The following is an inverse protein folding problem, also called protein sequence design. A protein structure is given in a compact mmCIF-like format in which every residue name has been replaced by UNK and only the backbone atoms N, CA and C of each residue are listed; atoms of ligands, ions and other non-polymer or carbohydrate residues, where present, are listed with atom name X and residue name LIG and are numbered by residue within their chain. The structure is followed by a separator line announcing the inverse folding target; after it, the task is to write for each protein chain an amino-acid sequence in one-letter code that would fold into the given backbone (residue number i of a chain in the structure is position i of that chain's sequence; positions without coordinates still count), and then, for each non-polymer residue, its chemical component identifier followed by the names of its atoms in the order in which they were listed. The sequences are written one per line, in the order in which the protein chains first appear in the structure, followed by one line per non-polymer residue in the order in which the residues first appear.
data_IF_454618272806
#
_entry.id   IF_454618272806
#
_cell.length_a   1.000
_cell.length_b   1.000
_cell.length_c   1.000
_cell.angle_alpha   90.00
_cell.angle_beta   90.00
_cell.angle_gamma   90.00
#
_symmetry.space_group_name_H-M   'P 1'
#
loop_
_entity.id
_entity.type
_entity.pdbx_description
1 polymer ?
#
# COMPACT_ATOMS: atom_id res chain seq x y z
N UNK A 1 43.96 2.14 26.79
CA UNK A 1 43.45 2.04 25.21
C UNK A 1 42.54 3.41 25.18
N UNK A 2 43.16 4.32 24.22
CA UNK A 2 42.57 5.40 23.87
C UNK A 2 41.34 4.64 23.04
N UNK A 3 40.15 5.87 23.49
CA UNK A 3 39.86 7.09 22.80
C UNK A 3 39.02 6.76 21.71
N UNK A 4 37.90 6.49 21.11
CA UNK A 4 37.54 6.53 20.05
C UNK A 4 35.85 7.14 20.33
N UNK A 5 35.49 8.08 20.72
CA UNK A 5 33.90 8.83 20.80
C UNK A 5 34.10 9.49 19.52
N UNK A 6 33.58 8.63 18.33
CA UNK A 6 33.64 8.68 16.75
C UNK A 6 32.51 10.50 17.06
N UNK A 7 33.42 11.51 17.01
CA UNK A 7 32.30 12.69 16.45
C UNK A 7 31.27 12.86 15.98
N UNK A 8 30.00 11.92 16.06
CA UNK A 8 28.90 12.21 15.68
C UNK A 8 28.47 13.84 14.85
N UNK A 9 28.67 14.05 14.01
CA UNK A 9 28.50 15.44 14.10
C UNK A 9 26.60 15.82 13.97
N UNK A 10 26.50 16.97 14.69
CA UNK A 10 25.17 17.38 14.99
C UNK A 10 24.11 17.71 14.20
N UNK A 11 24.35 17.30 13.21
CA UNK A 11 23.45 17.33 11.99
C UNK A 11 21.67 16.60 12.28
N UNK A 12 20.75 16.85 12.01
CA UNK A 12 19.91 15.79 11.60
C UNK A 12 20.43 14.93 10.09
N UNK A 13 20.84 14.01 11.03
CA UNK A 13 21.41 12.52 9.89
C UNK A 13 20.12 11.99 9.36
N UNK A 14 19.73 12.35 8.60
CA UNK A 14 18.21 11.11 8.34
C UNK A 14 18.71 9.56 7.66
N UNK A 15 18.59 8.95 8.35
CA UNK A 15 18.89 7.51 8.47
C UNK A 15 17.29 6.65 8.25
N UNK A 16 17.89 5.78 7.72
CA UNK A 16 16.45 4.89 7.97
C UNK A 16 17.21 3.23 7.45
N UNK A 17 16.52 2.15 8.28
CA UNK A 17 17.02 1.00 8.39
C UNK A 17 15.64 -0.26 7.68
N UNK A 18 15.49 -0.94 6.97
CA UNK A 18 14.31 -1.77 6.76
C UNK A 18 14.91 -3.38 6.44
N UNK A 19 14.02 -4.16 7.55
CA UNK A 19 14.72 -5.63 7.26
C UNK A 19 13.46 -5.79 6.86
N UNK A 20 13.37 -6.88 6.15
CA UNK A 20 12.28 -7.97 5.53
C UNK A 20 13.14 -9.02 5.54
N UNK A 21 12.79 -10.19 6.52
CA UNK A 21 13.42 -11.26 6.42
C UNK A 21 14.98 -11.37 6.87
N UNK A 22 15.32 -11.92 6.10
CA UNK A 22 16.86 -12.06 5.67
C UNK A 22 17.88 -11.01 4.91
N UNK A 23 16.58 -10.20 4.29
CA UNK A 23 17.43 -8.54 3.06
C UNK A 23 16.88 -7.59 4.62
N UNK A 24 17.99 -6.89 3.95
CA UNK A 24 18.47 -5.16 4.76
C UNK A 24 18.79 -4.80 3.35
N UNK A 25 17.89 -3.35 4.37
CA UNK A 25 17.79 -1.89 3.40
C UNK A 25 18.52 -1.16 3.73
N UNK A 26 19.32 -0.17 3.81
CA UNK A 26 19.72 1.37 4.43
C UNK A 26 19.84 2.72 3.38
N UNK A 27 19.13 3.22 3.68
CA UNK A 27 19.33 4.88 3.23
C UNK A 27 20.35 5.79 4.49
N UNK A 28 21.05 6.97 3.95
CA UNK A 28 21.66 7.72 4.71
C UNK A 28 22.15 9.10 3.85
N UNK A 29 21.66 9.86 4.47
CA UNK A 29 22.64 11.22 3.90
C UNK A 29 24.01 11.35 3.44
N UNK A 30 24.32 10.60 4.06
CA UNK A 30 26.17 10.23 3.43
C UNK A 30 25.89 9.34 2.18
N UNK A 31 24.79 8.39 1.31
CA UNK A 31 25.31 7.53 0.79
C UNK A 31 24.37 8.20 -0.79
N UNK A 32 24.74 9.65 -1.35
CA UNK A 32 23.97 9.99 -2.61
C UNK A 32 22.51 10.69 -1.89
N UNK A 33 21.90 10.70 -3.21
CA UNK A 33 20.13 11.65 -2.98
C UNK A 33 19.33 10.66 -2.44
N UNK A 34 19.11 11.09 -1.21
CA UNK A 34 17.74 10.47 0.08
C UNK A 34 16.67 10.04 -1.09
N UNK A 35 16.21 10.87 -1.88
CA UNK A 35 14.87 10.76 -2.39
C UNK A 35 15.10 9.68 -3.58
N UNK A 36 16.19 9.15 -4.05
CA UNK A 36 16.20 8.24 -4.87
C UNK A 36 16.67 6.99 -4.19
N UNK A 37 17.83 6.96 -3.51
CA UNK A 37 17.64 5.78 -1.98
C UNK A 37 15.96 5.40 -1.83
N UNK A 38 15.18 6.61 -1.31
CA UNK A 38 14.08 5.81 -1.26
C UNK A 38 13.02 5.23 -1.85
N UNK A 39 13.41 6.17 -3.22
CA UNK A 39 12.91 5.38 -4.36
C UNK A 39 13.03 4.25 -4.83
N UNK A 40 13.98 3.58 -4.55
CA UNK A 40 14.94 1.86 -4.79
C UNK A 40 14.58 1.17 -3.69
N UNK A 41 14.91 1.94 -2.35
CA UNK A 41 14.39 1.07 -1.19
C UNK A 41 12.65 0.87 -0.97
N UNK A 42 12.18 0.98 -1.78
CA UNK A 42 10.39 1.76 -2.00
C UNK A 42 10.13 0.22 -2.93
N UNK A 43 11.04 0.41 -3.91
CA UNK A 43 10.64 -0.21 -5.16
C UNK A 43 10.93 -1.79 -5.00
N UNK A 44 12.31 -2.28 -4.33
CA UNK A 44 13.06 -3.23 -4.07
C UNK A 44 12.11 -4.15 -2.90
N UNK A 45 11.67 -3.48 -1.87
CA UNK A 45 10.78 -4.18 -0.72
C UNK A 45 9.34 -4.39 -1.07
N UNK A 46 8.73 -3.51 -1.73
CA UNK A 46 7.68 -3.92 -2.77
C UNK A 46 7.14 -4.96 -3.44
N UNK A 47 8.56 -5.81 -3.86
CA UNK A 47 8.95 -6.75 -5.54
C UNK A 47 8.85 -7.93 -4.08
N UNK A 48 9.28 -7.73 -2.97
CA UNK A 48 9.46 -8.94 -2.14
C UNK A 48 8.53 -9.23 -1.16
N UNK A 49 7.75 -8.24 -0.86
CA UNK A 49 6.52 -7.77 -0.78
C UNK A 49 5.34 -8.71 -0.86
N UNK A 50 5.46 -8.44 -2.12
CA UNK A 50 4.62 -8.89 -3.27
C UNK A 50 4.64 -9.91 -3.09
N UNK A 51 6.05 -10.71 -3.61
CA UNK A 51 5.91 -12.31 -3.61
C UNK A 51 5.55 -12.87 -2.23
N UNK A 52 5.59 -12.61 -1.48
CA UNK A 52 5.14 -13.18 0.54
C UNK A 52 3.87 -12.77 0.14
N UNK A 53 2.82 -12.13 -0.03
CA UNK A 53 1.43 -11.84 0.02
C UNK A 53 1.35 -12.92 -1.18
N UNK A 54 1.39 -12.96 -2.31
CA UNK A 54 1.07 -14.00 -3.45
C UNK A 54 1.55 -15.92 -2.92
N UNK A 55 1.93 -15.64 -2.34
CA UNK A 55 2.90 -16.88 -1.90
C UNK A 55 1.82 -17.61 -0.62
N UNK A 56 1.61 -16.34 0.05
CA UNK A 56 0.82 -17.02 1.03
C UNK A 56 -0.66 -16.27 1.53
N UNK A 57 -1.34 -15.46 0.99
CA UNK A 57 -2.55 -14.84 1.20
C UNK A 57 -3.15 -14.85 -0.41
N UNK A 58 -3.04 -15.66 -1.27
CA UNK A 58 -3.89 -16.21 -2.05
C UNK A 58 -4.86 -17.01 -1.83
N UNK A 59 -6.35 -15.86 -2.28
CA UNK A 59 -7.43 -16.69 -1.47
C UNK A 59 -7.08 -17.81 -1.42
N UNK A 60 -7.09 -18.88 -0.51
CA UNK A 60 -7.54 -20.73 0.03
C UNK A 60 -9.13 -20.38 -0.96
N UNK A 61 -9.13 -21.29 -2.14
CA UNK A 61 -9.92 -21.51 -3.06
C UNK A 61 -11.40 -22.30 -2.33
N UNK A 62 -12.09 -20.82 -1.92
CA UNK A 62 -13.59 -21.70 -1.05
C UNK A 62 -14.17 -21.70 -2.26
N UNK A 63 -14.34 -22.58 -2.57
CA UNK A 63 -15.30 -22.92 -3.88
C UNK A 63 -16.56 -22.58 -3.32
N UNK A 64 -17.00 -21.43 -4.55
CA UNK A 64 -17.95 -20.49 -3.90
C UNK A 64 -19.20 -21.57 -4.02
N UNK A 65 -20.00 -21.68 -3.17
CA UNK A 65 -20.92 -22.77 -2.61
C UNK A 65 -22.18 -21.99 -3.68
N UNK A 66 -22.28 -22.60 -4.85
CA UNK A 66 -23.38 -22.01 -5.60
C UNK A 66 -24.77 -21.80 -4.69
N UNK A 67 -24.75 -20.50 -4.72
CA UNK A 67 -26.47 -20.38 -3.79
C UNK A 67 -27.32 -20.28 -5.20
N UNK A 68 -27.64 -21.33 -5.17
CA UNK A 68 -28.91 -21.68 -6.22
C UNK A 68 -30.04 -21.34 -5.03
N UNK A 69 -30.41 -20.12 -5.31
CA UNK A 69 -31.74 -19.38 -4.77
C UNK A 69 -32.28 -18.59 -5.95
N UNK A 70 -32.94 -18.92 -6.85
CA UNK A 70 -34.22 -18.57 -7.64
C UNK A 70 -35.03 -17.41 -6.93
N UNK A 71 -35.22 -16.16 -6.64
CA UNK A 71 -36.46 -15.92 -7.64
C UNK A 71 -36.58 -14.06 -8.44
N UNK A 72 -36.46 -14.88 -9.66
CA UNK A 72 -37.14 -13.60 -10.61
C UNK A 72 -38.26 -12.84 -9.78
N UNK A 73 -37.70 -11.67 -10.43
CA UNK A 73 -39.01 -10.54 -10.69
C UNK A 73 -38.19 -9.11 -11.33
N UNK A 74 -38.30 -9.84 -12.75
CA UNK A 74 -38.94 -8.29 -13.95
C UNK A 74 -38.56 -6.72 -13.30
N UNK A 75 -37.95 -5.94 -14.32
CA UNK A 75 -38.09 -4.59 -15.31
C UNK A 75 -37.44 -3.64 -14.91
N UNK A 76 -36.99 -4.19 -16.22
CA UNK A 76 -36.26 -2.37 -17.23
C UNK A 76 -36.70 -1.20 -17.09
N UNK A 77 -36.16 -0.47 -16.49
CA UNK A 77 -36.21 0.90 -17.12
C UNK A 77 -35.03 1.68 -16.54
N UNK A 78 -34.03 2.36 -17.40
CA UNK A 78 -33.41 3.44 -18.39
C UNK A 78 -34.22 4.85 -17.60
N UNK A 79 -33.56 5.36 -16.89
CA UNK A 79 -33.51 6.71 -16.85
C UNK A 79 -32.79 7.62 -15.65
N UNK A 80 -31.53 7.76 -16.06
CA UNK A 80 -30.86 9.26 -16.07
C UNK A 80 -32.51 10.49 -15.85
N UNK A 81 -32.29 11.15 -14.53
CA UNK A 81 -32.71 12.33 -14.83
C UNK A 81 -33.05 12.97 -13.13
N UNK A 82 -32.72 14.29 -12.77
CA UNK A 82 -32.68 14.57 -11.67
C UNK A 82 -34.19 15.41 -11.49
N UNK A 83 -34.49 15.43 -9.92
CA UNK A 83 -35.41 15.77 -10.44
C UNK A 83 -35.77 17.35 -9.92
N UNK A 84 -36.85 17.90 -10.84
CA UNK A 84 -36.68 19.28 -10.76
C UNK A 84 -38.33 19.30 -10.31
N UNK A 85 -38.42 20.72 -9.78
CA UNK A 85 -40.01 20.98 -9.33
C UNK A 85 -40.19 20.36 -7.71
N UNK A 86 -41.39 20.84 -7.25
CA UNK A 86 -41.59 22.39 -6.67
C UNK A 86 -41.91 22.24 -5.59
N UNK A 87 -41.57 23.35 -4.62
CA UNK A 87 -42.31 23.74 -2.68
C UNK A 87 -42.28 25.08 -2.86
N UNK A 88 -43.54 25.55 -2.72
CA UNK A 88 -44.17 26.45 -2.26
C UNK A 88 -44.91 27.28 -3.04
N UNK A 89 -46.49 28.01 -2.70
CA UNK A 89 -46.83 28.08 -1.64
C UNK A 89 -48.11 28.79 -2.60
N UNK A 90 -49.44 28.61 -1.83
CA UNK A 90 -50.47 28.99 -0.76
C UNK A 90 -51.96 28.27 -0.51
#
# INVERSE_FOLDING_TARGET
MEGQDAVQGLGPSVKANLVLGAESFAISSESGILSEQLSTMKEKSMVILKEYITKHNAPNDVPDESTEGESDDEGEALVKNPPKKSKRQK
#
